data_IF_364470200568
#
_entry.id   IF_364470200568
#
_cell.length_a   1.000
_cell.length_b   1.000
_cell.length_c   1.000
_cell.angle_alpha   90.00
_cell.angle_beta   90.00
_cell.angle_gamma   90.00
#
_symmetry.space_group_name_H-M   'P 1'
#
loop_
_entity.id
_entity.type
_entity.pdbx_description
1 polymer ?
#
# COMPACT_ATOMS: atom_id res chain seq x y z
N UNK A 1 48.85 -1.83 -20.58
CA UNK A 1 48.06 -1.16 -21.00
C UNK A 1 46.72 -1.68 -20.39
N UNK A 2 46.00 -1.56 -19.03
CA UNK A 2 45.32 -1.83 -18.68
C UNK A 2 44.23 -0.61 -18.31
N UNK A 3 43.36 -0.65 -18.93
CA UNK A 3 41.68 0.49 -18.46
C UNK A 3 41.58 0.26 -17.21
N UNK A 4 41.23 1.19 -16.78
CA UNK A 4 40.29 0.70 -15.23
C UNK A 4 39.76 1.47 -16.01
N UNK A 5 38.09 0.56 -15.72
CA UNK A 5 36.86 1.69 -16.38
C UNK A 5 36.46 1.90 -14.39
N UNK A 6 36.38 3.58 -14.69
CA UNK A 6 35.68 3.77 -12.94
C UNK A 6 34.10 3.32 -13.35
N UNK A 7 33.81 2.39 -12.07
CA UNK A 7 31.96 2.64 -12.20
C UNK A 7 31.38 4.13 -11.77
N UNK A 8 30.70 4.31 -12.95
CA UNK A 8 30.03 5.63 -12.51
C UNK A 8 28.76 5.64 -11.52
N UNK A 9 28.94 5.98 -10.39
CA UNK A 9 27.95 6.17 -9.25
C UNK A 9 26.91 6.91 -9.54
N UNK A 10 25.80 6.18 -10.71
CA UNK A 10 24.48 7.25 -10.88
C UNK A 10 24.06 7.83 -9.76
N UNK A 11 24.27 9.28 -8.61
CA UNK A 11 23.37 9.48 -7.91
C UNK A 11 22.29 9.97 -8.78
N UNK A 12 20.89 9.10 -8.84
CA UNK A 12 19.79 9.13 -9.17
C UNK A 12 19.30 10.55 -8.10
N UNK A 13 19.27 11.23 -9.41
CA UNK A 13 18.18 12.75 -8.81
C UNK A 13 17.15 12.47 -8.05
N UNK A 14 16.64 13.02 -7.01
CA UNK A 14 15.58 12.87 -6.15
C UNK A 14 14.31 13.43 -7.42
N UNK A 15 14.56 14.44 -8.28
CA UNK A 15 14.76 14.93 -9.49
C UNK A 15 13.37 14.62 -10.47
N UNK A 16 13.46 13.61 -10.47
CA UNK A 16 13.25 12.16 -11.42
C UNK A 16 12.05 11.58 -10.95
N UNK A 17 11.59 11.85 -9.71
CA UNK A 17 10.73 10.59 -8.68
C UNK A 17 9.18 11.09 -8.66
N UNK A 18 8.64 10.92 -9.58
CA UNK A 18 6.97 11.57 -9.77
C UNK A 18 6.45 12.07 -7.36
N UNK A 19 6.71 11.04 -7.16
CA UNK A 19 6.26 11.34 -5.30
C UNK A 19 6.57 12.99 -4.72
N UNK A 20 8.27 12.97 -5.35
CA UNK A 20 8.93 13.87 -4.28
C UNK A 20 8.46 15.04 -5.56
N UNK A 21 8.72 15.29 -6.58
CA UNK A 21 7.86 16.42 -7.83
C UNK A 21 6.65 16.87 -7.14
N UNK A 22 5.98 16.09 -6.63
CA UNK A 22 4.58 16.18 -6.77
C UNK A 22 4.35 17.06 -5.02
N UNK A 23 4.89 16.38 -4.02
CA UNK A 23 5.01 16.88 -2.61
C UNK A 23 6.11 17.24 -1.96
N UNK A 24 7.00 17.40 -2.81
CA UNK A 24 7.90 17.97 -2.01
C UNK A 24 8.87 16.77 -0.89
N UNK A 25 8.66 15.50 -0.76
CA UNK A 25 8.90 14.93 0.30
C UNK A 25 9.19 13.27 -0.78
N UNK A 26 10.18 12.32 0.33
CA UNK A 26 10.93 11.52 -0.73
C UNK A 26 10.27 10.40 -0.42
N UNK A 27 10.23 9.17 -1.09
CA UNK A 27 9.93 7.96 -1.44
C UNK A 27 10.39 7.11 -0.71
N UNK A 28 9.87 5.95 0.09
CA UNK A 28 10.54 4.68 0.70
C UNK A 28 11.70 4.52 -0.30
N UNK A 29 13.06 4.09 0.23
CA UNK A 29 14.25 3.88 0.07
C UNK A 29 14.54 3.22 -1.35
N UNK A 30 13.49 2.01 -1.06
CA UNK A 30 13.50 0.01 -1.70
C UNK A 30 12.27 0.53 -2.81
N UNK A 31 11.30 1.79 -2.62
CA UNK A 31 10.51 1.92 -3.82
C UNK A 31 11.08 2.62 -4.95
N UNK A 32 12.32 3.44 -4.94
CA UNK A 32 12.40 4.87 -5.35
C UNK A 32 13.21 4.16 -7.24
N UNK A 33 13.59 3.39 -7.29
CA UNK A 33 14.22 2.55 -8.53
C UNK A 33 13.14 2.33 -8.90
N UNK A 34 12.08 1.94 -8.48
CA UNK A 34 10.46 1.40 -9.27
C UNK A 34 9.15 2.30 -10.35
N UNK A 35 9.86 3.62 -9.48
CA UNK A 35 8.77 4.38 -9.39
C UNK A 35 9.74 5.84 -10.38
N UNK A 36 11.22 5.89 -11.05
CA UNK A 36 12.17 6.75 -10.99
C UNK A 36 11.38 6.46 -12.84
N UNK A 37 11.37 8.27 -13.35
CA UNK A 37 11.14 8.52 -14.46
C UNK A 37 9.63 7.91 -14.56
N UNK A 38 8.95 8.14 -13.93
CA UNK A 38 7.79 7.90 -14.37
C UNK A 38 6.69 8.91 -14.13
N UNK A 39 5.91 9.20 -15.02
CA UNK A 39 4.67 10.42 -14.74
C UNK A 39 3.83 9.96 -13.39
N UNK A 40 3.13 11.22 -12.90
CA UNK A 40 2.28 10.80 -11.79
C UNK A 40 1.39 10.12 -12.00
N UNK A 41 0.55 10.09 -13.28
CA UNK A 41 -0.53 9.11 -13.78
C UNK A 41 -0.08 7.49 -13.95
N UNK A 42 1.37 7.52 -14.61
CA UNK A 42 1.97 5.92 -14.15
C UNK A 42 2.23 5.37 -13.55
N UNK A 43 2.55 6.42 -12.49
CA UNK A 43 2.67 6.06 -10.93
C UNK A 43 1.64 5.50 -10.12
N UNK A 44 0.77 5.78 -10.31
CA UNK A 44 -0.45 6.31 -9.41
C UNK A 44 -1.22 5.01 -9.79
N UNK A 45 -1.37 4.67 -11.36
CA UNK A 45 -1.75 3.19 -11.76
C UNK A 45 -1.07 1.84 -11.58
N UNK A 46 0.20 2.20 -11.61
CA UNK A 46 1.11 1.25 -10.48
C UNK A 46 0.85 0.69 -9.05
N UNK A 47 1.17 1.99 -8.39
CA UNK A 47 1.32 1.58 -7.25
C UNK A 47 -0.02 1.91 -6.42
N UNK A 48 -1.15 2.47 -6.96
CA UNK A 48 -2.80 2.82 -6.79
C UNK A 48 -3.74 2.08 -7.52
N UNK A 49 -3.78 0.85 -7.72
CA UNK A 49 -4.54 0.51 -8.78
C UNK A 49 -5.71 0.88 -8.24
N UNK A 50 -7.16 1.33 -8.88
CA UNK A 50 -8.37 1.29 -8.06
C UNK A 50 -9.22 -0.12 -8.87
N UNK A 51 -8.75 -0.73 -9.58
CA UNK A 51 -9.03 -2.33 -9.87
C UNK A 51 -8.80 -2.94 -9.28
N UNK A 52 -9.43 -4.57 -9.24
CA UNK A 52 -9.27 -5.68 -8.82
C UNK A 52 -9.85 -6.87 -8.15
N UNK A 53 -9.82 -7.80 -7.84
CA UNK A 53 -11.01 -8.31 -7.08
C UNK A 53 -11.31 -8.10 -5.83
N UNK A 54 -10.48 -7.37 -4.88
CA UNK A 54 -10.78 -7.05 -3.80
C UNK A 54 -11.11 -5.57 -3.18
N UNK A 55 -12.17 -4.93 -2.99
CA UNK A 55 -13.05 -3.61 -2.88
C UNK A 55 -13.60 -3.99 -1.42
N UNK A 56 -12.81 -2.33 -0.62
CA UNK A 56 -13.30 -2.20 0.85
C UNK A 56 -14.44 -1.21 0.25
N UNK A 57 -15.97 -1.67 0.59
CA UNK A 57 -17.26 -0.84 0.82
C UNK A 57 -17.48 0.15 2.01
N UNK A 58 -17.06 -0.83 3.13
CA UNK A 58 -17.37 0.01 4.29
C UNK A 58 -16.53 -0.38 5.12
N UNK A 59 -16.53 0.31 6.11
CA UNK A 59 -15.73 0.06 7.32
C UNK A 59 -16.18 0.60 8.70
N UNK A 60 -16.17 -0.19 9.82
CA UNK A 60 -16.80 0.31 10.86
C UNK A 60 -15.80 -0.28 12.43
N UNK A 61 -15.41 0.09 13.24
CA UNK A 61 -15.09 -0.30 14.59
C UNK A 61 -15.50 0.36 16.02
N UNK A 62 -15.83 -1.15 16.57
CA UNK A 62 -16.72 -1.11 17.83
C UNK A 62 -15.53 -1.16 19.23
N UNK A 63 -14.84 -0.59 20.38
CA UNK A 63 -14.47 -0.72 21.12
C UNK A 63 -15.07 -1.48 22.25
N UNK A 64 -13.75 -2.56 22.09
CA UNK A 64 -14.18 -3.92 23.45
C UNK A 64 -13.47 -3.43 24.45
N UNK A 65 -12.30 -2.30 25.07
CA UNK A 65 -11.50 -2.41 26.29
C UNK A 65 -10.02 -3.09 25.97
N UNK A 66 -9.27 -2.96 26.68
CA UNK A 66 -7.74 -2.99 26.65
C UNK A 66 -7.11 -3.18 25.60
N UNK A 67 -7.74 -1.72 24.49
CA UNK A 67 -7.15 -1.39 23.24
C UNK A 67 -7.43 -2.15 22.04
N UNK A 68 -8.00 -3.52 22.82
CA UNK A 68 -9.39 -3.97 21.28
C UNK A 68 -10.29 -3.34 20.79
N UNK A 69 -10.33 -3.66 19.24
CA UNK A 69 -11.54 -3.27 18.70
C UNK A 69 -12.35 -4.62 17.90
N UNK A 70 -13.49 -4.72 17.72
CA UNK A 70 -14.12 -5.29 16.54
C UNK A 70 -13.97 -4.40 15.45
N UNK A 71 -13.08 -4.80 14.31
CA UNK A 71 -13.26 -4.05 13.07
C UNK A 71 -14.90 -5.25 12.41
N UNK A 72 -15.24 -4.25 11.54
CA UNK A 72 -16.42 -4.91 10.82
C UNK A 72 -16.38 -4.42 9.30
N UNK A 73 -16.08 -4.82 8.28
CA UNK A 73 -16.11 -4.98 6.95
C UNK A 73 -16.72 -5.45 5.96
N UNK A 74 -18.12 -4.72 4.57
CA UNK A 74 -18.26 -4.85 3.73
C UNK A 74 -17.05 -5.05 2.88
N UNK A 75 -16.69 -6.24 2.31
CA UNK A 75 -15.77 -6.36 0.77
C UNK A 75 -16.29 -7.36 -0.58
N UNK A 76 -15.98 -6.58 -1.46
CA UNK A 76 -16.69 -6.72 -2.78
C UNK A 76 -15.60 -7.82 -3.12
N UNK A 77 -15.26 -9.04 -3.54
CA UNK A 77 -14.91 -9.99 -3.90
C UNK A 77 -15.18 -11.04 -4.93
N UNK A 78 -14.47 -10.49 -5.70
CA UNK A 78 -14.72 -10.64 -7.46
C UNK A 78 -16.23 -9.85 -7.70
N UNK A 79 -17.30 -10.86 -7.84
CA UNK A 79 -18.51 -10.56 -8.20
C UNK A 79 -19.75 -10.91 -7.03
N UNK A 80 -18.78 -11.43 -5.55
CA UNK A 80 -19.36 -11.12 -4.99
C UNK A 80 -18.99 -10.25 -3.61
N UNK A 81 -20.50 -9.82 -2.57
CA UNK A 81 -20.32 -8.96 -1.74
C UNK A 81 -20.54 -9.54 -0.38
N UNK A 82 -19.57 -10.00 0.44
CA UNK A 82 -19.55 -10.53 1.90
C UNK A 82 -18.86 -9.29 2.98
N UNK A 83 -19.90 -9.98 4.19
CA UNK A 83 -19.52 -8.81 5.30
C UNK A 83 -18.18 -9.76 6.37
N UNK A 84 -17.05 -9.22 6.53
CA UNK A 84 -16.26 -9.61 7.56
C UNK A 84 -15.80 -9.27 8.71
N UNK A 85 -15.76 -9.63 9.83
CA UNK A 85 -15.57 -9.10 10.85
C UNK A 85 -14.02 -10.12 11.95
N UNK A 86 -13.52 -8.83 12.55
CA UNK A 86 -12.23 -9.17 13.17
C UNK A 86 -11.82 -8.36 14.29
N UNK A 87 -11.49 -8.74 15.48
CA UNK A 87 -11.09 -8.52 16.97
C UNK A 87 -9.59 -8.38 16.61
N UNK A 88 -8.64 -7.05 16.67
CA UNK A 88 -7.72 -6.59 16.97
C UNK A 88 -7.51 -5.51 17.49
N UNK A 89 -5.98 -5.31 17.75
CA UNK A 89 -5.52 -4.03 18.34
C UNK A 89 -5.33 -2.96 17.47
N UNK A 90 -5.43 -3.09 16.41
CA UNK A 90 -5.58 -2.07 15.25
C UNK A 90 -6.30 -2.61 14.02
N UNK A 91 -6.40 -1.32 12.55
CA UNK A 91 -7.40 -1.86 11.74
C UNK A 91 -6.58 -2.52 10.75
N UNK A 92 -5.33 -2.59 10.88
CA UNK A 92 -4.71 -2.76 9.34
C UNK A 92 -4.19 -4.85 9.92
N UNK A 93 -4.27 -4.87 10.84
CA UNK A 93 -4.36 -6.34 11.75
C UNK A 93 -5.54 -7.57 11.54
N UNK A 94 -6.84 -6.19 11.29
CA UNK A 94 -7.94 -6.84 11.55
C UNK A 94 -8.30 -7.02 9.96
N UNK A 95 -8.23 -5.84 8.95
CA UNK A 95 -7.81 -6.19 7.33
C UNK A 95 -7.43 -7.36 7.46
N UNK A 96 -6.13 -7.52 7.76
CA UNK A 96 -5.14 -8.34 7.17
C UNK A 96 -5.78 -9.96 7.61
N UNK A 97 -6.20 -9.96 8.52
CA UNK A 97 -6.83 -11.15 8.88
C UNK A 97 -8.28 -11.58 8.18
N UNK A 98 -9.28 -10.74 7.97
CA UNK A 98 -10.40 -10.59 7.27
C UNK A 98 -9.72 -11.09 5.67
N UNK A 99 -8.69 -10.51 4.73
CA UNK A 99 -8.67 -10.98 3.55
C UNK A 99 -8.02 -12.14 3.56
N UNK A 100 -6.69 -13.01 4.58
CA UNK A 100 -6.48 -14.22 5.02
C UNK A 100 -8.02 -15.12 4.98
N UNK A 101 -8.84 -15.21 5.71
CA UNK A 101 -10.03 -15.79 6.01
C UNK A 101 -10.75 -15.65 4.55
N UNK A 102 -10.70 -14.89 3.40
CA UNK A 102 -11.03 -15.06 2.15
C UNK A 102 -10.52 -15.24 1.07
N UNK A 103 -9.03 -15.77 1.26
CA UNK A 103 -8.41 -16.47 0.11
C UNK A 103 -7.24 -15.25 -0.28
N UNK A 104 -7.40 -13.74 -0.07
CA UNK A 104 -6.79 -13.10 -0.65
C UNK A 104 -5.56 -12.72 0.56
N UNK A 105 -4.22 -13.71 1.12
CA UNK A 105 -3.21 -13.50 1.71
C UNK A 105 -2.35 -12.77 1.61
N UNK A 106 -1.70 -11.95 2.37
CA UNK A 106 -0.21 -11.16 2.39
C UNK A 106 0.19 -10.70 3.51
N UNK A 107 1.47 -10.68 3.74
CA UNK A 107 2.40 -10.49 4.15
C UNK A 107 3.02 -8.88 4.08
N UNK A 108 3.05 -8.07 5.22
CA UNK A 108 3.69 -6.95 4.75
C UNK A 108 5.12 -6.68 5.68
N UNK A 109 5.80 -6.10 4.59
CA UNK A 109 7.53 -6.22 4.08
C UNK A 109 8.03 -5.18 4.96
N UNK A 110 7.15 -3.83 4.74
CA UNK A 110 7.52 -2.48 4.71
C UNK A 110 5.87 -1.72 4.95
N UNK A 111 6.08 -0.70 5.71
CA UNK A 111 5.24 0.22 6.03
C UNK A 111 5.63 1.41 6.41
N UNK A 112 5.36 2.05 5.26
CA UNK A 112 5.63 4.25 5.49
C UNK A 112 4.27 4.93 5.84
N UNK A 113 4.35 5.81 6.64
CA UNK A 113 3.49 7.34 6.60
C UNK A 113 3.88 8.27 6.55
N UNK A 114 3.36 9.09 5.37
CA UNK A 114 3.64 10.66 5.53
C UNK A 114 2.60 11.15 5.15
N UNK A 115 2.63 12.90 5.76
CA UNK A 115 1.85 13.59 5.63
C UNK A 115 2.04 14.36 4.18
N UNK A 116 1.34 14.32 3.37
CA UNK A 116 1.36 15.37 2.24
C UNK A 116 0.35 16.58 2.42
N UNK A 117 0.21 17.63 1.17
CA UNK A 117 -0.68 18.96 1.51
C UNK A 117 -1.78 18.15 0.71
N UNK A 118 -2.18 17.08 0.01
CA UNK A 118 -3.33 15.82 -0.36
C UNK A 118 -3.76 14.81 0.44
N UNK A 119 -3.74 14.54 2.03
CA UNK A 119 -3.79 14.03 2.56
C UNK A 119 -2.93 13.33 3.43
N UNK A 120 -2.80 11.80 3.83
CA UNK A 120 -1.94 10.64 4.34
C UNK A 120 -1.92 10.05 2.89
N UNK A 121 -0.02 9.77 2.82
CA UNK A 121 0.18 8.80 1.99
C UNK A 121 0.79 7.38 2.61
N UNK A 122 0.09 6.62 2.45
CA UNK A 122 0.64 5.12 2.96
C UNK A 122 1.53 4.60 2.39
N UNK A 123 2.46 3.83 2.12
CA UNK A 123 3.52 2.89 1.09
C UNK A 123 3.15 1.79 1.85
N UNK A 124 3.07 0.77 1.22
CA UNK A 124 3.36 -0.97 2.33
C UNK A 124 3.79 -1.53 0.80
N UNK A 125 4.92 -2.56 1.16
CA UNK A 125 5.67 -3.40 0.50
C UNK A 125 5.06 -4.92 0.82
N UNK A 126 4.16 -5.55 -0.11
CA UNK A 126 3.76 -6.67 0.66
C UNK A 126 4.26 -7.77 -0.39
N UNK A 127 4.03 -8.84 -0.09
CA UNK A 127 4.46 -10.36 -0.18
C UNK A 127 3.19 -10.82 -0.24
N UNK A 128 2.92 -11.99 -0.87
CA UNK A 128 2.35 -13.31 -1.20
C UNK A 128 2.80 -14.64 -1.98
N UNK A 129 3.36 -15.56 -1.58
CA UNK A 129 3.77 -16.45 -2.96
C UNK A 129 5.32 -16.51 -3.48
N UNK A 130 6.39 -15.20 -3.05
CA UNK A 130 7.58 -15.20 -3.34
C UNK A 130 6.80 -13.60 -4.22
N UNK A 131 6.11 -13.50 -4.54
CA UNK A 131 5.60 -12.28 -5.52
C UNK A 131 5.46 -10.92 -4.42
N UNK A 132 6.66 -10.08 -4.82
CA UNK A 132 6.84 -8.51 -3.60
C UNK A 132 6.35 -7.65 -4.84
N UNK A 133 5.66 -6.52 -4.22
CA UNK A 133 4.73 -5.84 -4.65
C UNK A 133 4.56 -4.20 -3.42
N UNK A 134 5.01 -3.10 -4.42
CA UNK A 134 4.62 -1.73 -3.65
C UNK A 134 3.53 -1.32 -3.87
N UNK A 135 2.41 -1.09 -2.96
CA UNK A 135 1.37 -0.37 -3.07
C UNK A 135 1.21 1.12 -2.47
N UNK A 136 0.77 1.85 -2.34
CA UNK A 136 0.24 3.24 -1.96
C UNK A 136 -1.21 4.05 -1.91
N UNK A 137 -1.40 4.22 -1.49
CA UNK A 137 -3.06 5.39 -1.05
C UNK A 137 -2.43 6.69 -0.32
N UNK A 138 -3.24 7.46 -0.80
CA UNK A 138 -3.74 9.02 -0.35
C UNK A 138 -4.94 9.12 0.06
N UNK A 139 -5.27 9.20 1.47
CA UNK A 139 -6.71 9.76 1.71
C UNK A 139 -6.60 10.71 2.98
N UNK A 140 -7.82 11.42 3.47
CA UNK A 140 -7.91 12.53 4.18
C UNK A 140 -7.44 11.65 5.75
N UNK A 141 -7.53 10.95 6.25
CA UNK A 141 -7.57 10.35 7.45
C UNK A 141 -6.13 8.96 7.12
N UNK A 142 -5.37 8.69 8.32
CA UNK A 142 -4.64 7.86 8.35
C UNK A 142 -4.76 6.51 8.12
N UNK A 143 -6.10 6.08 8.72
CA UNK A 143 -6.54 4.55 8.81
C UNK A 143 -6.72 4.33 7.29
N UNK A 144 -7.45 5.44 7.01
CA UNK A 144 -8.30 4.91 5.45
C UNK A 144 -7.17 4.70 4.26
N UNK A 145 -6.41 6.07 4.64
CA UNK A 145 -5.07 5.62 3.73
C UNK A 145 -4.06 4.13 3.73
N UNK A 146 -4.23 3.63 5.03
CA UNK A 146 -3.44 2.90 5.36
C UNK A 146 -4.48 1.19 4.95
N UNK A 147 -5.66 1.58 5.01
CA UNK A 147 -6.58 0.32 4.48
C UNK A 147 -6.33 0.30 2.80
N UNK A 148 -6.29 1.25 2.09
CA UNK A 148 -6.68 1.76 0.94
C UNK A 148 -5.50 0.89 0.56
N UNK A 149 -4.04 1.37 0.85
CA UNK A 149 -2.53 0.61 0.13
C UNK A 149 -2.96 -0.75 0.45
N UNK A 150 -2.92 -1.30 1.95
CA UNK A 150 -3.55 -2.76 1.77
C UNK A 150 -3.90 -3.59 0.60
N UNK A 151 -5.58 -2.78 0.37
CA UNK A 151 -6.72 -3.39 -0.73
C UNK A 151 -5.32 -3.40 -2.18
N UNK A 152 -5.16 -2.29 -2.07
CA UNK A 152 -4.27 -2.07 -3.75
C UNK A 152 -2.98 -2.92 -3.52
N UNK A 153 -2.44 -3.50 -2.38
CA UNK A 153 -1.45 -4.17 -2.35
C UNK A 153 -1.88 -6.00 -2.52
N UNK A 154 -3.06 -6.15 -1.95
CA UNK A 154 -3.95 -7.45 -2.47
C UNK A 154 -4.50 -7.81 -3.95
N UNK A 155 -5.04 -6.09 -4.02
CA UNK A 155 -4.87 -6.24 -5.83
C UNK A 155 -3.86 -6.46 -6.71
N UNK A 156 -2.93 -5.96 -6.22
CA UNK A 156 -1.69 -6.53 -7.09
C UNK A 156 -1.01 -7.66 -7.11
N UNK A 157 -1.54 -8.31 -6.10
CA UNK A 157 -0.64 -9.47 -5.91
C UNK A 157 -1.67 -10.82 -6.43
N UNK A 158 -3.03 -10.74 -6.30
CA UNK A 158 -4.19 -11.28 -6.51
C UNK A 158 -4.73 -11.15 -7.76
N UNK A 159 -3.61 -10.55 -9.17
CA UNK A 159 -4.45 -10.85 -10.67
C UNK A 159 -4.56 -11.71 -11.36
#
# INVERSE_FOLDING_TARGET
MRTSQAFATTTASFSDDPFSLRFGLPLPRDMRAQAQGLTWAEFTERFAPTGGPVRLRSWTSEHLGAGRHTYTATLGLGDTISSSSATATGPIAALTSMLYDAGFQLEILSFHQQRTDAGTATFVLCEHDGQRRWSMAIADDCNWSARAAIIAGANLLHR
#
